data_IF_594146160348
#
_entry.id   IF_594146160348
#
_cell.length_a   1.000
_cell.length_b   1.000
_cell.length_c   1.000
_cell.angle_alpha   90.00
_cell.angle_beta   90.00
_cell.angle_gamma   90.00
#
_symmetry.space_group_name_H-M   'P 1'
#
loop_
_entity.id
_entity.type
_entity.pdbx_description
1 polymer ?
#
# COMPACT_ATOMS: atom_id res chain seq x y z
N UNK A 1 0.50 22.37 6.56
CA UNK A 1 0.73 20.77 6.62
C UNK A 1 0.86 20.35 5.34
N UNK A 2 2.16 20.02 4.75
CA UNK A 2 2.48 20.25 3.25
C UNK A 2 2.64 18.80 2.85
N UNK A 3 1.71 17.66 3.02
CA UNK A 3 1.90 16.13 2.75
C UNK A 3 1.00 15.95 2.47
N UNK A 4 0.71 15.14 1.05
CA UNK A 4 -0.53 14.60 0.94
C UNK A 4 -0.52 13.04 0.51
N UNK A 5 -1.79 12.38 0.99
CA UNK A 5 -1.45 11.10 1.40
C UNK A 5 -1.76 10.51 -0.36
N UNK A 6 -1.09 9.79 -1.00
CA UNK A 6 -1.03 9.18 -2.40
C UNK A 6 -0.69 7.65 -2.50
N UNK A 7 -1.27 7.04 -3.34
CA UNK A 7 -0.88 5.82 -3.77
C UNK A 7 0.15 6.27 -5.05
N UNK A 8 1.50 5.39 -5.01
CA UNK A 8 2.29 5.07 -5.43
C UNK A 8 2.28 3.70 -6.46
N UNK A 9 2.46 3.46 -7.30
CA UNK A 9 2.25 2.57 -8.19
C UNK A 9 3.96 1.98 -8.39
N UNK A 10 4.60 0.94 -7.84
CA UNK A 10 5.90 0.79 -7.56
C UNK A 10 6.12 -0.24 -8.53
N UNK A 11 5.45 -0.99 -9.35
CA UNK A 11 6.31 -2.54 -10.00
C UNK A 11 6.92 -2.06 -10.99
N UNK A 12 6.92 -1.17 -11.11
CA UNK A 12 8.00 -0.73 -12.58
C UNK A 12 8.88 0.16 -12.08
N UNK A 13 8.93 0.54 -11.22
CA UNK A 13 9.77 1.27 -10.20
C UNK A 13 11.24 0.78 -9.84
N UNK A 14 12.50 1.65 -10.26
CA UNK A 14 14.05 1.41 -9.82
C UNK A 14 13.55 1.94 -8.29
N UNK A 15 14.10 0.67 -6.68
CA UNK A 15 14.35 1.48 -6.01
C UNK A 15 15.40 0.91 -5.39
N UNK A 16 16.55 2.16 -5.08
CA UNK A 16 17.65 1.81 -4.70
C UNK A 16 17.40 2.53 -2.88
N UNK A 17 18.36 1.43 -2.28
CA UNK A 17 18.11 1.47 -0.92
C UNK A 17 19.40 1.40 -0.02
N UNK A 18 19.78 2.62 0.45
CA UNK A 18 21.25 3.09 0.85
C UNK A 18 21.05 2.08 2.57
N UNK A 19 22.01 1.12 2.48
CA UNK A 19 21.91 0.52 3.78
C UNK A 19 21.16 -1.07 3.73
N UNK A 20 21.19 -2.07 4.27
CA UNK A 20 20.87 -3.05 4.79
C UNK A 20 20.68 -3.40 5.98
N UNK A 21 20.46 -2.87 7.41
CA UNK A 21 19.67 -3.08 8.43
C UNK A 21 18.62 -3.30 8.53
N UNK A 22 17.58 -3.79 9.69
CA UNK A 22 16.67 -4.09 9.90
C UNK A 22 15.56 -3.09 9.15
N UNK A 23 15.48 -1.60 9.13
CA UNK A 23 15.09 -0.69 8.42
C UNK A 23 14.86 -0.40 7.10
N UNK A 24 16.48 -0.89 6.30
CA UNK A 24 16.21 -1.24 4.91
C UNK A 24 15.43 -2.40 4.97
N UNK A 25 15.40 -3.89 5.16
CA UNK A 25 15.08 -4.81 5.04
C UNK A 25 13.73 -4.84 4.91
N UNK A 26 13.12 -3.60 6.11
CA UNK A 26 11.73 -3.82 6.19
C UNK A 26 11.00 -3.13 4.82
N UNK A 27 12.02 -1.77 4.41
CA UNK A 27 11.56 -1.22 3.20
C UNK A 27 11.53 -2.13 2.12
N UNK A 28 12.56 -2.71 1.25
CA UNK A 28 13.07 -3.72 0.74
C UNK A 28 11.59 -4.62 0.68
N UNK A 29 11.09 -5.23 1.49
CA UNK A 29 10.11 -6.37 1.01
C UNK A 29 9.30 -6.04 0.91
N UNK A 30 9.00 -4.48 1.68
CA UNK A 30 7.25 -3.85 1.16
C UNK A 30 7.29 -3.43 -0.60
N UNK A 31 8.36 -3.15 -1.16
CA UNK A 31 8.91 -2.80 -2.53
C UNK A 31 8.49 -3.68 -3.44
N UNK A 32 9.32 -5.12 -2.95
CA UNK A 32 9.27 -6.68 -3.46
C UNK A 32 7.98 -6.92 -4.20
N UNK A 33 7.46 -6.85 -2.24
CA UNK A 33 5.80 -7.56 -2.43
C UNK A 33 5.03 -7.13 -3.73
N UNK A 34 5.60 -5.76 -3.90
CA UNK A 34 5.04 -5.00 -4.81
C UNK A 34 5.26 -4.81 -6.26
N UNK A 35 6.67 -5.67 -6.47
CA UNK A 35 6.73 -5.95 -8.09
C UNK A 35 7.92 -4.88 -8.34
N UNK A 36 8.28 -3.86 -7.30
CA UNK A 36 10.15 -3.24 -7.76
C UNK A 36 10.59 -3.98 -7.97
N UNK A 37 11.62 -3.37 -8.51
CA UNK A 37 13.35 -3.78 -8.47
C UNK A 37 14.15 -2.98 -7.86
N UNK A 38 14.51 -3.86 -6.50
CA UNK A 38 15.36 -3.14 -5.54
C UNK A 38 16.60 -3.38 -6.01
N UNK A 39 17.33 -3.32 -5.45
CA UNK A 39 18.96 -2.59 -5.40
C UNK A 39 18.97 -2.45 -3.77
N UNK A 40 19.85 -3.01 -2.79
CA UNK A 40 20.31 -2.25 -1.50
C UNK A 40 22.28 -2.20 -2.12
N UNK A 41 22.48 -1.04 -1.25
CA UNK A 41 23.75 -0.93 -0.73
C UNK A 41 24.50 -0.95 0.73
N UNK A 42 25.31 -1.56 1.07
CA UNK A 42 25.71 -1.84 2.51
C UNK A 42 26.39 -3.52 2.57
N UNK A 43 26.20 -3.74 4.14
CA UNK A 43 27.59 -4.95 4.00
C UNK A 43 27.30 -6.21 3.33
N UNK A 44 25.69 -6.86 3.71
CA UNK A 44 25.31 -7.93 4.15
C UNK A 44 23.54 -7.93 3.43
N UNK A 45 22.78 -8.92 2.68
CA UNK A 45 21.33 -9.29 2.73
C UNK A 45 21.14 -10.58 3.30
N UNK A 46 19.93 -10.24 3.60
CA UNK A 46 19.63 -11.73 4.16
C UNK A 46 18.78 -12.66 2.67
N UNK A 47 18.88 -13.86 2.86
CA UNK A 47 18.67 -14.76 1.72
C UNK A 47 17.36 -14.20 1.64
N UNK A 48 16.30 -14.44 2.10
CA UNK A 48 14.67 -14.48 2.33
C UNK A 48 14.76 -12.70 0.85
N UNK A 49 15.65 -11.86 0.82
CA UNK A 49 15.92 -10.90 0.14
C UNK A 49 16.04 -11.04 -1.29
N UNK A 50 17.22 -11.75 -0.82
CA UNK A 50 18.05 -12.27 -2.52
C UNK A 50 16.80 -13.30 -3.16
N UNK A 51 16.00 -13.77 -2.25
CA UNK A 51 15.07 -14.87 -3.26
C UNK A 51 13.93 -14.21 -3.66
N UNK A 52 14.04 -13.11 -2.67
CA UNK A 52 12.60 -12.14 -3.32
C UNK A 52 13.01 -11.32 -4.74
N UNK A 53 13.96 -11.28 -4.89
CA UNK A 53 14.73 -10.63 -6.28
C UNK A 53 15.81 -9.27 -5.40
N UNK A 54 15.93 -9.06 -4.34
CA UNK A 54 16.57 -8.05 -4.23
C UNK A 54 18.28 -8.47 -4.44
N UNK A 55 19.25 -7.20 -4.82
CA UNK A 55 20.17 -7.11 -4.98
C UNK A 55 21.35 -6.56 -4.44
N UNK A 56 22.36 -7.48 -4.17
CA UNK A 56 22.97 -6.52 -3.27
C UNK A 56 24.31 -5.63 -4.06
N UNK A 57 24.52 -4.29 -4.46
CA UNK A 57 25.41 -3.80 -4.45
C UNK A 57 26.67 -3.19 -3.60
N UNK A 58 27.64 -2.80 -4.43
CA UNK A 58 29.13 -2.15 -3.92
C UNK A 58 28.21 -0.51 -3.27
N UNK A 59 29.15 -0.19 -2.29
CA UNK A 59 29.05 0.99 -1.61
C UNK A 59 29.07 2.36 -2.75
N UNK A 60 30.28 1.74 -3.21
CA UNK A 60 31.27 2.56 -3.93
C UNK A 60 30.24 3.17 -5.52
N UNK A 61 29.56 1.73 -5.29
CA UNK A 61 28.72 2.36 -6.60
C UNK A 61 27.23 3.41 -6.83
N UNK A 62 27.17 3.96 -5.53
CA UNK A 62 26.13 5.07 -5.09
C UNK A 62 25.66 6.07 -6.12
N UNK A 63 26.25 6.64 -6.71
CA UNK A 63 26.54 7.49 -7.84
C UNK A 63 25.45 6.71 -8.86
N UNK A 64 26.03 5.76 -9.18
CA UNK A 64 25.39 4.67 -10.54
C UNK A 64 23.69 4.43 -9.87
N UNK A 65 23.93 3.89 -9.26
CA UNK A 65 22.75 3.54 -8.10
C UNK A 65 21.97 5.01 -7.87
N UNK A 66 21.55 5.54 -7.77
CA UNK A 66 20.96 6.68 -7.82
C UNK A 66 20.45 6.93 -8.80
N UNK A 67 21.27 7.31 -9.77
CA UNK A 67 21.25 7.18 -10.92
C UNK A 67 19.83 6.49 -11.62
N UNK A 68 20.23 5.54 -11.67
CA UNK A 68 18.74 4.02 -11.75
C UNK A 68 17.89 3.91 -11.52
N UNK A 69 17.79 4.88 -10.21
CA UNK A 69 16.55 4.71 -9.20
C UNK A 69 15.68 5.51 -9.50
N UNK A 70 14.60 5.72 -9.48
CA UNK A 70 13.45 6.19 -9.42
C UNK A 70 12.92 6.66 -8.33
N UNK A 71 13.26 5.73 -6.63
CA UNK A 71 12.94 6.24 -5.38
C UNK A 71 14.58 5.56 -5.05
N UNK A 72 15.04 7.01 -4.13
CA UNK A 72 15.93 6.47 -3.54
C UNK A 72 14.88 6.02 -1.84
N UNK A 73 15.84 5.03 -1.24
CA UNK A 73 15.43 4.88 0.64
C UNK A 73 16.60 5.05 1.32
N UNK A 74 16.98 5.97 2.40
CA UNK A 74 18.28 6.18 2.79
C UNK A 74 17.66 5.72 4.42
N UNK A 75 18.32 4.33 4.62
CA UNK A 75 18.43 3.40 6.03
C UNK A 75 19.60 3.29 6.51
N UNK A 76 20.64 3.79 6.31
CA UNK A 76 22.18 3.73 6.59
C UNK A 76 22.30 4.38 8.23
N UNK A 77 23.12 3.78 9.27
CA UNK A 77 23.81 4.45 9.91
C UNK A 77 24.73 5.75 9.60
N UNK A 78 25.50 5.65 8.26
CA UNK A 78 26.26 6.58 7.81
C UNK A 78 25.32 7.51 8.24
N UNK A 79 25.72 8.90 8.60
CA UNK A 79 25.50 10.04 8.36
C UNK A 79 26.01 11.11 6.91
N UNK A 80 26.98 10.32 6.88
CA UNK A 80 27.86 11.40 5.58
C UNK A 80 27.33 11.10 4.39
N UNK A 81 26.91 9.81 4.42
CA UNK A 81 26.78 8.97 3.15
C UNK A 81 25.39 9.10 2.71
N UNK A 82 24.36 9.13 3.76
CA UNK A 82 22.85 9.32 3.74
C UNK A 82 23.07 11.08 3.40
N UNK A 83 23.70 12.31 3.76
CA UNK A 83 23.32 13.20 3.13
C UNK A 83 24.25 13.65 1.94
N UNK A 84 25.22 12.93 1.50
CA UNK A 84 25.66 12.86 0.28
C UNK A 84 24.68 12.06 -0.87
N UNK A 85 24.20 10.81 -0.31
CA UNK A 85 23.01 9.99 -1.38
C UNK A 85 21.75 10.65 -1.68
N UNK A 86 21.35 11.79 -0.55
CA UNK A 86 20.22 12.71 -0.28
C UNK A 86 20.35 13.82 -1.45
N UNK A 87 21.92 14.38 -1.58
CA UNK A 87 21.81 15.83 -2.36
C UNK A 87 22.42 15.24 -3.63
N UNK A 88 23.01 14.11 -4.06
CA UNK A 88 22.62 13.76 -5.40
C UNK A 88 21.36 13.08 -5.69
N UNK A 89 20.38 13.12 -5.10
CA UNK A 89 19.43 12.37 -5.86
C UNK A 89 18.49 13.16 -6.69
N UNK A 90 18.85 14.75 -6.11
CA UNK A 90 17.95 16.05 -7.17
C UNK A 90 16.67 16.19 -7.06
N UNK A 91 16.27 16.00 -8.13
CA UNK A 91 14.58 15.89 -8.06
C UNK A 91 13.76 14.63 -8.19
N UNK A 92 14.22 13.07 -7.88
CA UNK A 92 13.98 12.31 -7.27
C UNK A 92 13.27 11.79 -6.26
N UNK A 93 12.41 11.08 -6.42
CA UNK A 93 12.04 10.34 -4.90
C UNK A 93 13.00 9.79 -4.22
N UNK A 94 12.62 10.73 -3.10
CA UNK A 94 13.60 10.45 -2.17
C UNK A 94 12.84 10.07 -0.57
N UNK A 95 13.35 9.02 -0.18
CA UNK A 95 12.35 8.57 1.52
C UNK A 95 14.11 8.45 2.42
N UNK A 96 13.87 9.92 3.31
CA UNK A 96 14.50 9.48 4.83
C UNK A 96 14.04 8.82 5.58
N UNK A 97 14.70 7.83 6.09
CA UNK A 97 13.92 6.89 7.07
C UNK A 97 14.78 7.44 8.69
N UNK A 98 15.59 8.21 8.60
CA UNK A 98 16.13 8.88 9.53
C UNK A 98 15.92 10.48 10.10
N UNK A 99 15.62 11.16 8.74
CA UNK A 99 14.99 12.28 8.78
C UNK A 99 13.76 12.19 7.66
N UNK A 100 12.43 12.34 8.23
CA UNK A 100 12.09 12.01 7.07
C UNK A 100 11.52 13.53 6.23
N UNK A 101 12.02 15.10 6.76
CA UNK A 101 11.68 16.04 6.77
C UNK A 101 12.86 16.13 5.75
N UNK A 102 14.08 15.47 5.62
CA UNK A 102 14.88 15.94 4.12
C UNK A 102 14.81 14.71 3.00
N UNK A 103 13.72 14.65 3.10
CA UNK A 103 12.90 13.58 1.48
C UNK A 103 12.03 14.43 1.68
N UNK A 104 11.32 13.93 0.21
CA UNK A 104 10.25 14.37 -0.61
C UNK A 104 8.82 13.28 -0.50
N UNK A 105 9.47 12.00 -0.04
CA UNK A 105 8.23 10.98 0.06
C UNK A 105 8.53 10.03 1.89
N UNK A 106 7.09 9.85 2.33
CA UNK A 106 6.97 9.10 3.52
C UNK A 106 6.98 7.81 3.00
N UNK A 107 7.55 6.73 3.17
CA UNK A 107 6.55 5.14 3.94
C UNK A 107 6.21 5.59 5.14
N UNK A 108 5.05 5.19 5.55
CA UNK A 108 4.56 4.89 6.41
C UNK A 108 4.68 3.92 6.98
N UNK A 109 4.71 3.33 8.36
CA UNK A 109 3.49 2.42 8.58
C UNK A 109 2.58 2.08 7.71
N UNK A 110 2.27 0.80 7.56
CA UNK A 110 0.83 0.35 6.66
C UNK A 110 0.66 -1.09 7.59
N UNK A 111 -0.50 -1.26 7.00
CA UNK A 111 -0.56 -3.09 6.52
C UNK A 111 -1.90 -3.01 5.81
N UNK A 112 -2.29 -4.30 5.40
CA UNK A 112 -3.18 -4.85 4.90
C UNK A 112 -4.22 -5.91 5.65
N UNK A 113 -5.54 -5.52 5.01
CA UNK A 113 -6.27 -7.02 5.76
C UNK A 113 -7.32 -7.56 4.63
N UNK A 114 -7.29 -8.25 3.94
CA UNK A 114 -7.55 -8.71 2.30
C UNK A 114 -7.41 -7.75 1.60
N UNK A 115 -8.61 -7.05 0.93
CA UNK A 115 -8.24 -5.91 -0.19
C UNK A 115 -8.39 -4.65 0.46
N UNK A 116 -8.12 -4.18 2.16
CA UNK A 116 -7.97 -3.00 2.78
C UNK A 116 -7.10 -2.53 2.61
N UNK A 117 -5.93 -1.59 2.44
CA UNK A 117 -4.49 -1.62 3.06
C UNK A 117 -4.88 0.14 3.48
N UNK A 118 -4.05 0.09 4.56
CA UNK A 118 -3.93 1.43 5.43
C UNK A 118 -2.74 1.57 6.23
N UNK A 119 -2.37 3.39 5.57
CA UNK A 119 -1.31 3.67 5.38
C UNK A 119 -1.82 4.60 6.98
N UNK A 120 -0.38 5.04 8.33
CA UNK A 120 -0.86 5.75 9.15
C UNK A 120 0.44 6.38 9.17
N UNK A 121 0.22 8.28 9.16
CA UNK A 121 1.71 8.71 9.19
C UNK A 121 0.84 9.62 10.18
N UNK A 122 1.60 9.83 11.29
CA UNK A 122 1.63 10.40 12.62
C UNK A 122 2.20 12.38 12.65
N UNK A 123 2.74 12.80 11.08
CA UNK A 123 3.51 13.08 10.87
C UNK A 123 4.78 13.54 11.36
N UNK A 124 4.99 12.06 11.64
CA UNK A 124 6.69 11.77 12.34
C UNK A 124 6.66 12.15 13.78
N UNK A 125 5.72 12.69 14.57
CA UNK A 125 5.64 13.05 16.01
C UNK A 125 5.54 11.87 16.86
N UNK A 126 4.98 10.78 16.42
CA UNK A 126 5.04 9.25 17.25
C UNK A 126 4.66 8.27 16.73
N UNK A 127 5.87 7.22 16.51
CA UNK A 127 5.92 6.21 16.41
C UNK A 127 5.07 4.98 16.67
N UNK A 128 5.55 5.38 18.01
CA UNK A 128 4.84 4.52 18.85
C UNK A 128 3.10 4.49 19.03
N UNK A 129 2.08 6.01 18.60
CA UNK A 129 0.93 6.37 18.48
C UNK A 129 0.69 5.27 17.25
N UNK A 130 1.79 5.41 16.25
CA UNK A 130 1.03 5.14 15.45
C UNK A 130 1.34 3.32 15.03
N UNK A 131 1.54 2.77 16.07
CA UNK A 131 1.71 1.35 16.02
C UNK A 131 0.56 1.23 16.75
N UNK A 132 0.17 1.71 17.87
CA UNK A 132 -0.81 1.59 18.62
C UNK A 132 -2.26 2.03 17.39
N UNK A 133 -2.52 2.79 16.83
CA UNK A 133 -3.56 2.86 15.82
C UNK A 133 -3.65 1.93 14.97
N UNK A 134 -2.35 1.68 14.43
CA UNK A 134 -2.09 0.24 13.53
C UNK A 134 -3.23 -0.98 14.32
N UNK A 135 -2.88 -1.55 15.26
CA UNK A 135 -3.58 -2.54 16.14
C UNK A 135 -5.06 -2.33 16.98
N UNK A 136 -5.06 -0.96 16.58
CA UNK A 136 -6.51 -0.45 16.96
C UNK A 136 -7.96 -0.93 15.71
N UNK A 137 -7.18 0.14 14.48
CA UNK A 137 -7.56 -0.04 13.03
C UNK A 137 -7.81 -1.81 12.94
N UNK A 138 -7.15 -2.78 13.14
CA UNK A 138 -6.68 -3.41 12.65
C UNK A 138 -8.05 -4.64 13.85
N UNK A 139 -8.00 -4.02 14.89
CA UNK A 139 -9.39 -4.79 15.60
C UNK A 139 -10.75 -4.46 15.22
N UNK A 140 -11.13 -3.51 14.65
CA UNK A 140 -12.60 -3.01 14.38
C UNK A 140 -12.60 -3.48 12.82
N UNK A 141 -11.71 -3.88 11.93
CA UNK A 141 -12.26 -4.36 10.42
C UNK A 141 -11.99 -6.02 10.54
N UNK A 142 -14.04 -6.17 10.24
CA UNK A 142 -14.34 -7.57 10.62
C UNK A 142 -14.67 -8.29 9.31
N UNK A 143 -14.54 -9.46 9.12
CA UNK A 143 -14.91 -10.36 8.16
C UNK A 143 -15.92 -10.06 7.44
N UNK A 144 -17.23 -9.30 8.17
CA UNK A 144 -18.17 -8.31 7.16
C UNK A 144 -18.07 -7.24 6.74
N UNK A 145 -17.33 -6.95 6.75
CA UNK A 145 -16.10 -5.29 6.17
C UNK A 145 -16.15 -5.81 4.31
N UNK A 146 -15.56 -7.03 4.94
CA UNK A 146 -14.27 -7.53 3.51
C UNK A 146 -15.69 -8.62 2.31
N UNK A 147 -16.14 -8.83 2.86
CA UNK A 147 -17.95 -10.06 2.13
C UNK A 147 -18.64 -8.68 1.93
N UNK A 148 -18.67 -7.36 2.47
CA UNK A 148 -19.15 -6.48 1.54
C UNK A 148 -18.44 -6.12 0.78
N UNK A 149 -17.37 -5.63 0.66
CA UNK A 149 -16.49 -4.83 -0.77
C UNK A 149 -16.56 -6.31 -1.72
N UNK A 150 -16.62 -7.36 -1.42
CA UNK A 150 -16.86 -8.63 -2.43
C UNK A 150 -18.34 -8.33 -3.26
N UNK A 151 -18.94 -8.04 -2.07
CA UNK A 151 -20.48 -8.15 -2.99
C UNK A 151 -20.43 -6.70 -3.62
N UNK A 152 -20.54 -5.46 -3.15
CA UNK A 152 -19.97 -4.22 -3.58
C UNK A 152 -19.62 -3.72 -5.22
N UNK A 153 -18.73 -4.66 -5.31
CA UNK A 153 -17.87 -5.29 -6.02
C UNK A 153 -18.29 -6.19 -7.41
N UNK A 154 -19.15 -7.00 -7.33
CA UNK A 154 -19.88 -8.07 -7.93
C UNK A 154 -21.15 -7.19 -8.27
N UNK A 155 -21.79 -6.40 -7.43
CA UNK A 155 -23.43 -5.82 -7.93
C UNK A 155 -22.30 -4.27 -8.86
N UNK A 156 -21.77 -3.82 -8.71
CA UNK A 156 -21.05 -2.45 -9.34
C UNK A 156 -20.75 -3.24 -10.73
N UNK A 157 -20.17 -4.42 -10.86
CA UNK A 157 -19.66 -4.84 -12.24
C UNK A 157 -20.97 -5.82 -13.35
N UNK A 158 -22.29 -6.00 -12.37
CA UNK A 158 -23.29 -6.30 -12.42
C UNK A 158 -24.15 -5.27 -13.30
N UNK A 159 -24.43 -3.97 -12.31
CA UNK A 159 -24.99 -2.63 -12.80
C UNK A 159 -24.29 -1.70 -13.93
N UNK A 160 -23.06 -2.04 -14.69
CA UNK A 160 -22.49 -1.44 -15.49
C UNK A 160 -22.96 -1.56 -16.46
N UNK A 161 -23.85 -3.35 -16.71
CA UNK A 161 -24.09 -3.72 -17.93
C UNK A 161 -25.60 -3.21 -18.41
N UNK A 162 -26.08 -2.91 -17.21
CA UNK A 162 -27.89 -2.29 -17.05
C UNK A 162 -28.41 -1.27 -16.91
N UNK A 163 -27.46 -0.39 -16.11
CA UNK A 163 -27.58 0.93 -15.83
C UNK A 163 -26.40 1.91 -16.53
N UNK A 164 -27.01 2.21 -17.76
CA UNK A 164 -25.50 3.13 -17.99
C UNK A 164 -25.28 4.74 -17.49
N UNK A 165 -26.14 5.05 -16.40
CA UNK A 165 -26.33 6.28 -15.73
C UNK A 165 -25.43 5.95 -14.43
N UNK A 166 -24.41 6.54 -14.46
CA UNK A 166 -23.23 6.60 -13.17
C UNK A 166 -23.92 6.88 -11.74
N UNK A 167 -24.89 7.96 -11.68
CA UNK A 167 -25.93 8.44 -10.71
C UNK A 167 -26.94 7.35 -9.98
N UNK A 168 -27.51 6.99 -11.05
CA UNK A 168 -28.40 5.53 -11.23
C UNK A 168 -28.38 4.53 -10.15
N UNK A 169 -26.58 4.46 -11.28
CA UNK A 169 -25.96 3.08 -10.53
C UNK A 169 -25.47 3.46 -9.25
N UNK A 170 -25.00 4.71 -8.67
CA UNK A 170 -24.44 5.03 -7.42
C UNK A 170 -25.51 5.09 -6.90
N UNK A 171 -26.67 5.28 -6.95
CA UNK A 171 -28.35 4.90 -6.10
C UNK A 171 -28.40 3.41 -6.28
N UNK A 172 -28.30 2.64 -7.22
CA UNK A 172 -28.39 1.16 -6.91
C UNK A 172 -27.71 0.96 -5.50
N UNK A 173 -26.42 0.74 -5.77
CA UNK A 173 -25.48 0.15 -4.97
C UNK A 173 -25.61 1.03 -3.36
N UNK A 174 -26.46 2.07 -3.39
CA UNK A 174 -26.20 2.36 -2.05
C UNK A 174 -27.66 1.80 -1.17
N UNK A 175 -28.52 1.15 -1.72
CA UNK A 175 -29.68 0.75 -1.60
C UNK A 175 -29.40 -1.06 -1.38
N UNK A 176 -28.53 -1.54 -2.21
CA UNK A 176 -27.87 -3.08 -1.96
C UNK A 176 -27.25 -3.15 -1.17
N UNK A 177 -26.24 -1.56 -0.74
CA UNK A 177 -25.59 -1.99 0.85
C UNK A 177 -26.57 -1.90 1.79
N UNK A 178 -27.59 -1.02 2.02
CA UNK A 178 -28.07 -1.17 2.94
C UNK A 178 -29.42 -1.89 3.02
N UNK A 179 -29.88 -3.08 1.96
CA UNK A 179 -30.82 -3.95 2.06
C UNK A 179 -30.47 -5.15 2.99
N UNK A 180 -31.22 -4.80 4.16
CA UNK A 180 -31.42 -5.88 5.47
C UNK A 180 -31.48 -7.36 5.14
N UNK A 181 -31.47 -7.90 3.83
CA UNK A 181 -31.46 -9.05 3.35
C UNK A 181 -29.93 -9.81 2.85
N UNK A 182 -29.87 -8.90 2.18
CA UNK A 182 -28.17 -8.51 1.80
C UNK A 182 -27.44 -8.82 3.37
N UNK A 183 -27.49 -8.20 3.97
CA UNK A 183 -26.75 -7.77 5.20
C UNK A 183 -27.13 -9.08 6.44
N UNK A 184 -28.14 -9.69 6.44
CA UNK A 184 -28.31 -11.28 6.85
C UNK A 184 -27.62 -11.85 6.35
N UNK A 185 -27.47 -11.95 5.16
CA UNK A 185 -26.66 -13.18 4.46
C UNK A 185 -25.51 -12.99 4.41
N UNK A 186 -24.61 -11.94 4.38
CA UNK A 186 -23.40 -11.79 4.93
C UNK A 186 -23.10 -11.82 6.41
N UNK A 187 -24.06 -11.72 7.14
CA UNK A 187 -23.96 -12.00 8.58
C UNK A 187 -23.63 -14.50 8.60
N UNK A 188 -24.28 -14.18 7.95
CA UNK A 188 -24.13 -15.82 7.79
C UNK A 188 -23.41 -16.77 7.03
N UNK A 189 -22.72 -15.66 6.75
CA UNK A 189 -21.71 -16.08 5.20
C UNK A 189 -21.89 -16.83 4.05
N UNK A 190 -23.65 -16.40 3.77
CA UNK A 190 -23.96 -16.86 2.49
C UNK A 190 -23.45 -15.92 1.74
N UNK A 191 -22.60 -16.25 1.37
CA UNK A 191 -21.86 -15.15 -0.03
C UNK A 191 -23.15 -15.08 -1.34
N UNK A 192 -22.99 -16.69 -1.98
CA UNK A 192 -23.50 -17.06 -3.41
C UNK A 192 -24.70 -16.79 -2.87
N UNK A 193 -25.94 -16.73 -1.84
CA UNK A 193 -27.19 -16.72 -2.13
C UNK A 193 -27.66 -14.91 -1.91
N UNK A 194 -26.13 -14.35 -1.50
CA UNK A 194 -26.28 -12.62 -1.89
C UNK A 194 -26.64 -12.22 -2.82
N UNK A 195 -25.29 -12.89 -3.94
CA UNK A 195 -25.30 -12.67 -5.30
C UNK A 195 -26.17 -12.88 -6.22
N UNK A 196 -27.36 -13.91 -6.04
CA UNK A 196 -28.24 -14.80 -6.28
C UNK A 196 -29.18 -13.40 -5.87
N UNK A 197 -29.24 -13.03 -4.44
CA UNK A 197 -30.49 -12.05 -4.66
C UNK A 197 -30.08 -10.79 -5.17
N UNK A 198 -28.99 -9.79 -5.05
CA UNK A 198 -28.48 -9.26 -5.72
C UNK A 198 -29.12 -8.98 -7.22
N UNK A 199 -28.84 -10.09 -8.12
CA UNK A 199 -28.99 -10.40 -9.46
C UNK A 199 -30.39 -10.54 -9.61
N UNK A 200 -30.78 -10.55 -8.87
CA UNK A 200 -32.86 -10.81 -8.78
C UNK A 200 -33.17 -9.13 -8.55
N UNK A 201 -33.03 -8.67 -7.91
CA UNK A 201 -32.73 -6.60 -7.27
C UNK A 201 -32.75 -6.29 -9.17
N UNK A 202 -31.28 -6.31 -9.90
CA UNK A 202 -30.77 -5.87 -10.51
C UNK A 202 -31.88 -6.17 -11.78
N UNK A 203 -32.21 -7.57 -11.81
CA UNK A 203 -33.04 -7.48 -13.44
C UNK A 203 -34.66 -6.86 -13.12
N UNK A 204 -34.83 -6.61 -11.97
CA UNK A 204 -36.07 -6.01 -11.35
C UNK A 204 -36.30 -4.54 -11.87
N UNK A 205 -34.98 -3.74 -11.93
CA UNK A 205 -34.26 -2.93 -12.36
C UNK A 205 -34.96 -2.19 -13.80
N UNK A 206 -35.14 -3.52 -14.77
CA UNK A 206 -35.48 -3.91 -16.50
C UNK A 206 -36.71 -3.24 -16.82
#
# INVERSE_FOLDING_TARGET
>A
MDWTSIYLKTSTLNVFILGTGEVAARRANKFLDHGANVKLAGNNLSSDLIDKGAELCATEDVDELVNWADLVVVASGDEEMSDYVSKISGDKLINRADYPLKGNVIVPTSFNIADIEISIFTNGKSPLMARQLRKKIQSIITEEDILEIELQDYARLKLKDVVENQKERRKCLYEIFEDEKINELIKNRQIDDAKVYIDNLIRGLN
#
